data_IF_909402803230
#
_entry.id   IF_909402803230
#
_cell.length_a   1.000
_cell.length_b   1.000
_cell.length_c   1.000
_cell.angle_alpha   90.00
_cell.angle_beta   90.00
_cell.angle_gamma   90.00
#
_symmetry.space_group_name_H-M   'P 1'
#
loop_
_entity.id
_entity.type
_entity.pdbx_description
1 polymer ?
#
# COMPACT_ATOMS: atom_id res chain seq x y z
N UNK A 1 3.86 -4.97 -8.26
CA UNK A 1 3.48 -6.28 -8.36
C UNK A 1 2.17 -6.00 -9.48
N UNK A 2 1.32 -5.88 -8.39
CA UNK A 2 -0.62 -5.79 -9.08
C UNK A 2 -0.31 -5.20 -10.79
N UNK A 3 0.26 -4.12 -10.64
CA UNK A 3 0.41 -3.62 -11.72
C UNK A 3 0.96 -3.69 -12.96
N UNK A 4 2.14 -4.63 -12.37
CA UNK A 4 3.15 -5.48 -13.51
C UNK A 4 1.96 -6.87 -13.79
N UNK A 5 1.23 -7.46 -13.10
CA UNK A 5 0.25 -8.49 -13.21
C UNK A 5 -0.63 -8.03 -14.57
N UNK A 6 -1.10 -7.13 -14.14
CA UNK A 6 -2.08 -6.82 -15.08
C UNK A 6 -1.68 -5.98 -16.85
N UNK A 7 -0.28 -5.56 -16.58
CA UNK A 7 0.25 -4.99 -17.69
C UNK A 7 0.44 -6.32 -18.62
N UNK A 8 1.23 -7.20 -17.81
CA UNK A 8 1.27 -8.63 -18.73
C UNK A 8 0.05 -9.55 -18.85
N UNK A 9 -1.01 -9.05 -18.34
CA UNK A 9 -2.22 -10.12 -18.86
C UNK A 9 -2.03 -11.68 -18.12
N UNK A 10 -1.72 -10.98 -16.90
CA UNK A 10 -1.15 -12.40 -15.78
C UNK A 10 -2.80 -12.02 -15.03
N UNK A 11 -3.96 -13.39 -14.77
CA UNK A 11 -4.63 -13.20 -14.21
C UNK A 11 -4.63 -13.05 -12.81
N UNK A 12 -5.00 -12.07 -12.09
CA UNK A 12 -4.78 -11.18 -10.68
C UNK A 12 -5.65 -12.80 -9.56
N UNK A 13 -6.11 -13.83 -10.46
CA UNK A 13 -6.91 -14.95 -9.17
C UNK A 13 -6.03 -16.30 -9.67
N UNK A 14 -5.25 -16.42 -10.21
CA UNK A 14 -3.80 -16.74 -10.47
C UNK A 14 -2.41 -16.49 -9.50
N UNK A 15 -2.68 -16.79 -8.31
CA UNK A 15 -2.00 -16.59 -6.89
C UNK A 15 -0.73 -17.17 -7.34
N UNK A 16 -0.62 -18.14 -8.20
CA UNK A 16 0.87 -19.19 -8.45
C UNK A 16 1.49 -18.32 -9.68
N UNK A 17 0.76 -17.83 -10.54
CA UNK A 17 1.54 -17.08 -11.52
C UNK A 17 1.69 -15.71 -10.93
N UNK A 18 0.42 -14.85 -10.13
CA UNK A 18 1.39 -13.63 -9.47
C UNK A 18 2.41 -13.97 -8.31
N UNK A 19 2.58 -14.74 -7.70
CA UNK A 19 3.68 -14.95 -6.66
C UNK A 19 4.89 -15.20 -7.89
N UNK A 20 4.84 -15.96 -9.05
CA UNK A 20 6.40 -15.99 -9.79
C UNK A 20 6.76 -14.89 -10.45
N UNK A 21 5.86 -14.00 -10.70
CA UNK A 21 5.82 -12.80 -11.26
C UNK A 21 6.99 -11.81 -9.88
N UNK A 22 6.12 -11.88 -8.83
CA UNK A 22 6.79 -11.33 -7.42
C UNK A 22 8.03 -11.82 -7.33
N UNK A 23 8.53 -12.98 -7.48
CA UNK A 23 9.90 -13.42 -6.93
C UNK A 23 11.05 -12.88 -8.14
N UNK A 24 10.69 -12.45 -9.65
CA UNK A 24 11.52 -11.93 -10.45
C UNK A 24 11.57 -10.21 -10.85
N UNK A 25 10.18 -9.67 -10.03
CA UNK A 25 10.22 -8.37 -10.41
C UNK A 25 11.28 -7.43 -9.92
N UNK A 26 11.62 -6.69 -10.75
CA UNK A 26 12.86 -5.45 -9.75
C UNK A 26 11.94 -4.59 -9.79
N UNK A 27 11.71 -4.17 -7.95
CA UNK A 27 11.31 -2.96 -7.49
C UNK A 27 12.62 -2.12 -7.14
N UNK A 28 12.23 -0.95 -7.55
CA UNK A 28 12.97 0.37 -6.89
C UNK A 28 12.19 1.28 -6.22
N UNK A 29 12.45 2.21 -5.82
CA UNK A 29 11.72 2.97 -5.04
C UNK A 29 13.16 4.62 -4.78
N UNK A 30 12.71 5.50 -5.15
CA UNK A 30 13.94 6.24 -5.65
C UNK A 30 13.19 7.76 -5.23
N UNK A 31 14.29 8.63 -5.17
CA UNK A 31 13.64 10.24 -4.89
C UNK A 31 13.31 10.63 -5.76
N UNK A 32 12.31 11.24 -6.02
CA UNK A 32 11.77 12.20 -6.82
C UNK A 32 12.67 12.95 -8.02
N UNK A 33 12.41 12.50 -9.23
CA UNK A 33 13.32 13.00 -10.13
C UNK A 33 12.73 13.72 -11.48
N UNK A 34 11.11 14.18 -10.81
CA UNK A 34 10.82 15.14 -11.76
C UNK A 34 9.73 15.39 -11.10
N UNK A 35 9.25 17.08 -11.44
CA UNK A 35 8.76 18.25 -11.09
C UNK A 35 6.40 17.81 -10.98
N UNK A 36 6.52 16.43 -11.47
CA UNK A 36 5.20 16.38 -11.16
C UNK A 36 4.34 16.04 -9.96
N UNK A 37 4.51 16.31 -8.82
CA UNK A 37 4.20 16.24 -8.12
C UNK A 37 4.58 15.41 -7.18
N UNK A 38 4.95 14.29 -7.46
CA UNK A 38 5.75 12.90 -7.23
C UNK A 38 6.52 13.04 -6.06
N UNK A 39 6.67 12.43 -4.59
CA UNK A 39 7.01 12.38 -3.42
C UNK A 39 8.42 11.38 -4.09
N UNK A 40 8.05 10.58 -4.76
CA UNK A 40 9.21 9.59 -4.81
C UNK A 40 9.15 8.65 -6.00
N UNK A 41 9.71 7.89 -6.51
CA UNK A 41 9.51 7.50 -8.60
C UNK A 41 9.38 5.97 -7.73
N UNK A 42 9.02 5.26 -8.55
CA UNK A 42 8.68 3.81 -8.48
C UNK A 42 9.33 3.20 -9.49
N UNK A 43 10.10 2.84 -10.29
CA UNK A 43 10.54 1.93 -11.38
C UNK A 43 10.19 0.08 -10.88
N UNK A 44 9.20 -0.49 -11.86
CA UNK A 44 9.21 -2.01 -11.84
C UNK A 44 10.14 -2.31 -13.34
N UNK A 45 11.25 -3.15 -13.23
CA UNK A 45 11.88 -3.65 -14.40
C UNK A 45 12.27 -2.45 -14.93
N UNK A 46 12.65 -1.11 -14.33
CA UNK A 46 13.25 -0.01 -15.14
C UNK A 46 11.92 0.70 -15.51
N UNK A 47 10.58 0.32 -15.94
CA UNK A 47 9.55 1.12 -16.15
C UNK A 47 9.18 2.51 -15.13
N UNK A 48 9.35 3.09 -15.36
CA UNK A 48 8.42 4.62 -14.24
C UNK A 48 6.93 4.15 -14.12
N UNK A 49 6.91 3.35 -12.89
CA UNK A 49 5.04 3.43 -12.67
C UNK A 49 4.56 3.90 -11.45
N UNK A 50 4.86 5.38 -11.38
CA UNK A 50 4.91 6.22 -9.63
C UNK A 50 3.43 6.56 -10.18
N UNK A 51 2.81 6.87 -11.18
CA UNK A 51 1.36 7.31 -11.62
C UNK A 51 0.57 5.93 -11.93
N UNK A 52 1.55 5.15 -12.62
CA UNK A 52 0.37 3.61 -13.01
C UNK A 52 -0.06 2.69 -11.69
N UNK A 53 0.53 3.30 -10.71
CA UNK A 53 0.37 1.94 -9.63
C UNK A 53 -0.49 2.95 -8.88
N UNK A 54 -1.13 4.10 -9.08
CA UNK A 54 -2.47 5.05 -8.45
C UNK A 54 -3.69 5.04 -9.64
N UNK A 55 -3.88 4.42 -10.35
CA UNK A 55 -4.68 4.18 -11.29
C UNK A 55 -6.05 2.61 -10.87
N UNK A 56 -6.96 3.16 -11.41
CA UNK A 56 -8.73 1.97 -10.85
C UNK A 56 -8.30 1.07 -10.40
N UNK A 57 -7.88 0.84 -11.76
CA UNK A 57 -7.86 -0.60 -12.32
C UNK A 57 -6.58 -1.55 -11.08
N UNK A 58 -5.47 -0.95 -10.89
CA UNK A 58 -4.59 -1.21 -9.70
C UNK A 58 -5.10 -1.61 -8.20
N UNK A 59 -5.74 -0.11 -7.75
CA UNK A 59 -6.20 -0.34 -6.82
C UNK A 59 -7.75 -0.96 -6.64
N UNK A 60 -8.63 -1.61 -7.52
CA UNK A 60 -9.36 -2.74 -6.99
C UNK A 60 -8.76 -3.96 -7.08
N UNK A 61 -7.69 -4.18 -7.53
CA UNK A 61 -6.65 -5.74 -7.55
C UNK A 61 -5.64 -5.66 -6.45
N UNK A 62 -5.36 -4.85 -5.95
CA UNK A 62 -4.09 -4.57 -4.97
C UNK A 62 -4.26 -5.33 -3.40
N UNK A 63 -5.48 -5.03 -2.92
CA UNK A 63 -5.71 -5.94 -2.03
C UNK A 63 -5.61 -7.50 -2.03
N UNK A 64 -6.36 -8.43 -3.11
CA UNK A 64 -6.05 -9.62 -3.18
C UNK A 64 -4.62 -10.05 -3.60
N UNK A 65 -4.13 -9.50 -4.36
CA UNK A 65 -2.29 -9.24 -4.88
C UNK A 65 -1.96 -9.26 -3.20
N UNK A 66 -2.06 -7.66 -2.55
CA UNK A 66 -1.20 -8.19 -0.75
C UNK A 66 -1.40 -9.44 -0.52
N UNK A 67 -3.00 -10.01 -0.25
CA UNK A 67 -2.86 -11.22 0.64
C UNK A 67 -2.39 -12.57 0.31
N UNK A 68 -1.94 -12.35 -0.99
CA UNK A 68 -1.12 -13.65 -1.17
C UNK A 68 0.17 -14.03 -0.37
N UNK A 69 0.15 -14.91 0.42
CA UNK A 69 1.29 -15.51 1.09
C UNK A 69 2.94 -15.22 0.20
N UNK A 70 2.81 -15.75 -0.71
CA UNK A 70 4.46 -16.01 -2.00
C UNK A 70 4.39 -14.74 -2.17
N UNK A 71 3.71 -13.85 -2.71
CA UNK A 71 3.82 -12.13 -2.85
C UNK A 71 4.63 -11.88 -1.36
N UNK A 72 3.84 -11.55 -0.56
CA UNK A 72 4.63 -11.25 0.51
C UNK A 72 5.30 -11.48 0.86
N UNK A 73 6.07 -13.05 1.08
CA UNK A 73 7.38 -13.18 0.74
C UNK A 73 8.78 -13.37 0.22
N UNK A 74 8.02 -12.99 -1.20
CA UNK A 74 9.19 -12.63 -1.89
C UNK A 74 9.53 -10.94 -2.09
N UNK A 75 8.83 -10.25 -1.55
CA UNK A 75 8.50 -8.66 -1.26
C UNK A 75 9.48 -8.09 0.06
N UNK A 76 9.50 -9.35 1.28
CA UNK A 76 9.93 -8.93 2.51
C UNK A 76 11.56 -8.30 2.54
N UNK A 77 12.09 -9.44 2.42
CA UNK A 77 13.57 -9.06 1.58
C UNK A 77 14.03 -7.44 1.29
N UNK A 78 13.35 -7.11 -0.16
CA UNK A 78 13.26 -5.84 -0.51
C UNK A 78 12.64 -4.95 0.11
N UNK A 79 12.03 -5.03 0.97
CA UNK A 79 11.00 -4.08 1.75
C UNK A 79 12.17 -3.96 3.22
N UNK A 80 12.33 -4.98 3.20
CA UNK A 80 13.76 -4.90 5.11
C UNK A 80 14.52 -4.13 4.23
N UNK A 81 15.64 -4.31 3.15
CA UNK A 81 16.70 -3.83 2.57
C UNK A 81 16.55 -2.34 2.32
N UNK A 82 15.58 -1.64 1.91
CA UNK A 82 14.85 -0.38 1.91
C UNK A 82 14.83 0.21 3.14
N UNK A 83 14.41 -0.49 3.94
CA UNK A 83 13.84 0.20 5.51
C UNK A 83 15.22 0.17 6.41
N UNK A 84 16.38 -0.53 5.95
CA UNK A 84 17.59 -0.35 6.81
C UNK A 84 18.50 0.17 6.69
N UNK A 85 18.61 1.03 5.15
CA UNK A 85 19.22 2.17 4.86
C UNK A 85 19.16 3.67 6.06
N UNK A 86 18.31 3.42 6.96
CA UNK A 86 18.53 4.71 7.66
C UNK A 86 17.74 5.79 6.98
N UNK A 87 17.33 6.88 8.50
CA UNK A 87 16.85 8.09 7.53
C UNK A 87 15.75 7.55 6.83
N UNK A 88 14.33 6.45 7.13
CA UNK A 88 13.77 6.20 5.97
C UNK A 88 12.22 6.63 6.96
N UNK A 89 11.51 7.19 6.14
CA UNK A 89 9.75 6.83 6.51
C UNK A 89 9.03 5.84 5.86
N UNK A 90 8.54 4.73 6.12
CA UNK A 90 7.77 3.68 5.48
C UNK A 90 6.65 3.84 6.34
N UNK A 91 5.40 3.72 5.05
CA UNK A 91 4.75 3.64 5.27
C UNK A 91 3.24 2.32 5.02
N UNK A 92 2.86 1.52 5.96
CA UNK A 92 2.14 0.65 5.32
C UNK A 92 1.43 -0.01 6.41
N UNK A 93 0.67 -1.15 6.64
CA UNK A 93 -0.02 -1.71 7.30
C UNK A 93 -0.03 -2.80 8.31
N UNK A 94 1.52 -3.37 8.34
CA UNK A 94 2.13 -4.16 8.57
C UNK A 94 3.92 -4.17 8.77
N UNK A 95 3.94 -2.36 8.40
CA UNK A 95 5.67 -2.00 8.52
C UNK A 95 5.88 -2.88 10.20
N UNK A 96 5.40 -1.99 11.28
CA UNK A 96 5.92 -2.50 12.38
C UNK A 96 5.85 -3.45 13.19
N UNK A 97 4.72 -4.02 12.77
CA UNK A 97 4.63 -5.58 13.32
C UNK A 97 5.30 -6.90 12.11
N UNK A 98 5.47 -6.48 11.03
CA UNK A 98 6.62 -7.66 10.20
C UNK A 98 7.66 -7.54 9.57
N UNK A 99 7.57 -5.96 8.78
CA UNK A 99 8.66 -5.76 7.85
C UNK A 99 10.01 -5.04 8.80
N UNK A 100 9.35 -4.13 9.40
CA UNK A 100 10.71 -3.63 10.55
C UNK A 100 10.08 -3.63 12.19
N UNK A 101 9.98 -4.87 12.56
CA UNK A 101 9.81 -4.93 13.99
C UNK A 101 10.68 -4.32 15.11
N UNK A 102 12.23 -3.81 14.64
CA UNK A 102 13.05 -3.19 15.20
C UNK A 102 13.24 -1.78 15.08
N UNK A 103 12.17 -1.35 13.91
CA UNK A 103 12.05 0.26 14.17
C UNK A 103 11.96 0.95 15.59
N UNK A 104 13.32 2.13 15.57
CA UNK A 104 13.10 3.21 16.14
C UNK A 104 12.24 3.65 17.01
N UNK A 105 11.28 4.10 15.81
CA UNK A 105 9.88 4.89 15.93
C UNK A 105 8.69 4.27 15.52
N UNK A 106 7.71 3.67 16.01
CA UNK A 106 6.74 2.85 15.66
C UNK A 106 5.15 3.94 15.83
N UNK A 107 4.62 4.87 14.67
CA UNK A 107 3.64 5.13 15.36
C UNK A 107 2.64 4.73 14.28
N UNK A 108 1.22 3.89 15.02
CA UNK A 108 0.36 4.12 14.34
C UNK A 108 -0.77 5.25 14.76
N UNK A 109 -1.35 5.31 12.96
CA UNK A 109 -2.41 6.22 12.92
C UNK A 109 -3.53 5.88 12.82
N UNK A 110 -4.34 6.21 14.09
CA UNK A 110 -6.17 5.83 14.23
C UNK A 110 -6.94 7.17 13.63
N UNK A 111 -8.08 6.44 12.87
CA UNK A 111 -8.99 7.07 12.44
C UNK A 111 -10.46 6.23 11.73
N UNK A 112 -11.18 6.92 12.35
CA UNK A 112 -12.44 5.81 12.28
C UNK A 112 -12.43 5.66 10.65
N UNK A 113 -13.52 5.15 10.70
CA UNK A 113 -14.03 4.62 9.52
C UNK A 113 -14.49 5.57 8.03
N UNK A 114 -15.49 5.97 8.96
CA UNK A 114 -16.19 7.87 8.16
C UNK A 114 -15.16 8.31 8.10
N UNK A 115 -14.11 8.67 9.06
CA UNK A 115 -13.22 9.91 8.40
C UNK A 115 -12.44 9.50 7.61
N UNK A 116 -12.02 8.05 7.45
CA UNK A 116 -11.30 7.60 6.21
C UNK A 116 -11.95 7.78 5.09
N UNK A 117 -13.20 7.08 5.09
CA UNK A 117 -14.11 7.46 3.99
C UNK A 117 -14.51 8.84 3.67
N UNK A 118 -14.49 9.91 4.46
CA UNK A 118 -14.44 11.18 3.71
C UNK A 118 -13.17 12.18 3.55
N UNK A 119 -12.14 11.17 3.82
CA UNK A 119 -10.82 11.85 3.41
C UNK A 119 -10.51 11.28 1.61
N UNK A 120 -11.08 9.93 1.48
CA UNK A 120 -11.07 9.34 0.74
C UNK A 120 -11.70 9.46 -0.51
N UNK A 121 -13.25 9.85 -0.37
CA UNK A 121 -14.27 10.81 -1.32
C UNK A 121 -13.56 11.87 -1.72
N UNK A 122 -12.84 12.80 -0.85
CA UNK A 122 -12.72 14.14 -1.36
C UNK A 122 -11.22 14.21 -1.98
N UNK A 123 -10.76 13.34 -1.96
CA UNK A 123 -9.41 13.05 -2.57
C UNK A 123 -9.78 12.30 -3.67
N UNK A 124 -10.62 11.54 -3.89
CA UNK A 124 -11.31 10.93 -5.64
C UNK A 124 -11.58 12.14 -6.18
N UNK A 125 -12.96 12.72 -5.34
CA UNK A 125 -13.02 14.28 -5.70
C UNK A 125 -12.37 15.34 -6.77
N UNK A 126 -11.26 15.30 -5.74
CA UNK A 126 -10.10 16.60 -6.18
C UNK A 126 -9.64 16.32 -7.77
N UNK A 127 -9.49 14.28 -7.84
CA UNK A 127 -8.91 14.03 -9.16
C UNK A 127 -9.55 13.97 -10.07
N UNK A 128 -10.82 14.43 -9.70
CA UNK A 128 -12.21 14.80 -10.94
C UNK A 128 -12.31 12.86 -11.35
N UNK A 129 -12.36 11.90 -10.18
CA UNK A 129 -12.70 10.74 -9.75
C UNK A 129 -14.17 10.73 -9.54
N UNK A 130 -14.95 10.11 -10.75
CA UNK A 130 -16.12 9.72 -9.88
C UNK A 130 -16.94 8.71 -9.32
N UNK A 131 -16.96 9.00 -8.13
CA UNK A 131 -17.35 8.17 -7.26
C UNK A 131 -18.45 8.65 -6.35
N UNK A 132 -19.20 7.65 -5.53
CA UNK A 132 -19.96 7.50 -4.34
C UNK A 132 -19.11 7.50 -3.26
N UNK A 133 -19.46 8.21 -1.80
CA UNK A 133 -19.34 7.81 -0.94
C UNK A 133 -19.49 6.40 -0.02
N UNK A 134 -21.03 5.65 -0.68
CA UNK A 134 -21.48 4.90 -0.46
C UNK A 134 -20.28 3.47 -1.05
N UNK A 135 -19.76 3.97 -2.52
CA UNK A 135 -18.36 2.90 -3.01
C UNK A 135 -17.25 2.98 -1.96
N UNK A 136 -17.13 4.24 -1.56
CA UNK A 136 -15.66 4.37 -0.82
C UNK A 136 -15.90 3.59 0.28
N UNK A 137 -16.69 3.60 1.13
CA UNK A 137 -17.24 3.02 2.33
C UNK A 137 -17.43 1.37 1.74
N UNK A 138 -18.07 1.10 1.10
CA UNK A 138 -17.92 -0.58 0.61
C UNK A 138 -16.77 -0.72 0.34
N UNK A 139 -15.45 -0.18 -0.53
CA UNK A 139 -14.10 -0.23 -0.87
C UNK A 139 -13.31 -0.91 0.95
N UNK A 140 -13.25 0.48 1.62
CA UNK A 140 -12.68 0.78 2.60
C UNK A 140 -12.67 -0.27 3.52
N UNK A 141 -13.81 -0.79 3.99
CA UNK A 141 -14.78 -2.05 4.81
C UNK A 141 -14.28 -3.54 3.78
N UNK A 142 -14.53 -3.74 2.88
CA UNK A 142 -13.90 -5.10 2.24
C UNK A 142 -12.53 -4.92 2.47
N UNK A 143 -11.75 -3.92 2.36
CA UNK A 143 -10.29 -3.84 2.68
C UNK A 143 -9.29 -4.12 4.05
N UNK A 144 -10.29 -3.56 4.91
CA UNK A 144 -10.15 -3.81 5.94
C UNK A 144 -10.44 -5.16 6.51
N UNK A 145 -11.19 -5.68 6.31
CA UNK A 145 -11.89 -7.49 6.20
C UNK A 145 -10.64 -8.19 5.74
N UNK A 146 -10.08 -7.82 4.44
CA UNK A 146 -9.33 -8.12 3.85
C UNK A 146 -7.85 -8.66 4.29
N UNK A 147 -7.69 -7.14 5.25
CA UNK A 147 -5.97 -6.63 5.47
C UNK A 147 -5.85 -7.71 7.28
N UNK A 148 -7.31 -7.32 7.82
CA UNK A 148 -7.29 -8.10 8.94
C UNK A 148 -7.35 -9.22 9.34
N UNK A 149 -8.29 -10.09 8.02
CA UNK A 149 -8.44 -11.37 8.44
C UNK A 149 -7.12 -12.33 7.46
N UNK A 150 -6.26 -11.72 6.60
CA UNK A 150 -5.02 -12.27 6.18
C UNK A 150 -4.84 -13.20 7.22
N UNK A 151 -4.25 -14.70 6.60
CA UNK A 151 -3.41 -15.65 7.48
C UNK A 151 -1.76 -14.83 7.89
N UNK A 152 -1.42 -14.19 6.76
CA UNK A 152 -0.01 -13.82 6.84
C UNK A 152 -0.24 -12.29 6.74
N UNK A 153 0.72 -11.98 8.00
CA UNK A 153 1.08 -10.76 8.29
C UNK A 153 -0.11 -10.32 8.55
N UNK A 154 -1.23 -10.10 9.00
CA UNK A 154 -2.29 -9.45 9.41
C UNK A 154 -2.21 -8.30 9.74
N UNK A 155 -2.89 -6.88 9.55
CA UNK A 155 -2.89 -5.47 10.45
C UNK A 155 -3.51 -5.95 11.69
N UNK A 156 -2.06 -5.81 12.29
CA UNK A 156 -2.28 -5.54 14.06
C UNK A 156 -1.69 -4.43 14.44
N UNK A 157 -1.72 -3.96 15.58
CA UNK A 157 -1.07 -2.71 15.83
C UNK A 157 0.51 -3.10 16.61
N UNK A 158 1.64 -2.92 16.47
CA UNK A 158 2.97 -3.23 16.83
C UNK A 158 2.44 -2.99 18.31
N UNK A 159 3.32 -3.77 19.38
CA UNK A 159 2.75 -3.93 21.11
C UNK A 159 3.31 -2.41 21.53
N UNK A 160 4.55 -1.70 20.89
CA UNK A 160 5.42 -0.39 20.98
C UNK A 160 4.88 0.22 20.19
N UNK A 161 4.09 0.49 19.50
CA UNK A 161 3.72 1.71 18.84
C UNK A 161 3.00 2.90 19.60
N UNK A 162 3.57 4.24 19.14
CA UNK A 162 2.65 5.11 19.15
C UNK A 162 1.48 5.74 18.88
N UNK A 163 0.16 5.02 19.94
CA UNK A 163 -1.03 5.78 18.88
C UNK A 163 -0.96 7.00 18.55
N UNK A 164 -1.35 7.56 17.45
CA UNK A 164 -2.06 8.85 17.11
C UNK A 164 -3.27 8.88 16.07
N UNK A 165 -3.90 9.40 17.19
CA UNK A 165 -5.33 9.67 16.70
C UNK A 165 -5.44 11.36 15.51
N UNK A 166 -5.73 10.25 14.20
CA UNK A 166 -5.61 11.43 13.38
C UNK A 166 -7.50 12.46 13.53
N UNK A 167 -7.29 13.22 14.68
CA UNK A 167 -8.93 14.16 14.47
C UNK A 167 -8.06 15.61 13.30
N UNK A 168 -9.38 15.59 13.13
CA UNK A 168 -9.35 16.55 11.77
C UNK A 168 -8.05 18.36 12.09
N UNK A 169 -6.90 17.54 11.81
CA UNK A 169 -6.08 18.81 11.69
C UNK A 169 -6.61 19.88 10.81
N UNK A 170 -7.43 20.65 11.64
CA UNK A 170 -7.92 22.35 11.11
C UNK A 170 -7.00 23.06 10.09
N UNK A 171 -7.47 22.98 8.64
CA UNK A 171 -6.90 23.25 7.80
C UNK A 171 -6.13 24.81 8.09
N UNK A 172 -4.77 24.68 8.47
CA UNK A 172 -3.93 26.27 8.02
C UNK A 172 -4.19 26.98 6.89
#
# INVERSE_FOLDING_TARGET
VTWAALDRGIAIADEAAVTRLSEVLHIEVLRPDRDDGRQYTVLADGTDVTWLIREPAVNAHVSPVSAYAGVRQALLAAQRRIGSQGGVVMVGRDIGSVILPEAELKIYLDASLEERCRRRYQEARQRGIDVSLEDVHRDLTQRDKIDSGRSVAPLVIASDAVRAPLTPLSPM
#
